data_IF_933476486781
#
_entry.id   IF_933476486781
#
_cell.length_a   1.000
_cell.length_b   1.000
_cell.length_c   1.000
_cell.angle_alpha   90.00
_cell.angle_beta   90.00
_cell.angle_gamma   90.00
#
_symmetry.space_group_name_H-M   'P 1'
#
loop_
_entity.id
_entity.type
_entity.pdbx_description
1 polymer ?
#
# COMPACT_ATOMS: atom_id res chain seq x y z
N UNK A 1 10.72 41.45 -20.75
CA UNK A 1 9.31 41.12 -21.22
C UNK A 1 9.56 39.21 -21.45
N UNK A 2 8.30 38.62 -21.35
CA UNK A 2 8.21 37.23 -20.98
C UNK A 2 7.70 36.34 -22.46
N UNK A 3 8.43 35.44 -22.91
CA UNK A 3 7.44 34.74 -23.75
C UNK A 3 7.66 33.36 -24.08
N UNK A 4 7.72 32.43 -22.89
CA UNK A 4 8.00 30.46 -22.95
C UNK A 4 6.43 30.20 -21.73
N UNK A 5 5.16 30.58 -21.95
CA UNK A 5 4.37 30.20 -22.20
C UNK A 5 3.35 28.84 -23.54
N UNK A 6 2.71 28.39 -23.26
CA UNK A 6 1.73 27.50 -24.24
C UNK A 6 2.86 26.56 -24.67
N UNK A 7 3.33 25.31 -24.05
CA UNK A 7 3.18 24.27 -25.00
C UNK A 7 2.59 22.57 -23.77
N UNK A 8 1.41 22.56 -23.60
CA UNK A 8 0.99 21.80 -22.86
C UNK A 8 -0.35 21.39 -22.68
N UNK A 9 -0.84 21.65 -23.54
CA UNK A 9 -2.52 21.70 -23.35
C UNK A 9 -2.98 21.26 -24.62
N UNK A 10 -2.43 19.47 -24.61
CA UNK A 10 -2.32 19.03 -25.83
C UNK A 10 -2.58 17.37 -25.31
N UNK A 11 -3.08 16.86 -24.26
CA UNK A 11 -3.01 15.05 -23.85
C UNK A 11 -4.43 14.83 -23.08
N UNK A 12 -5.49 15.40 -22.87
CA UNK A 12 -6.46 15.39 -22.06
C UNK A 12 -8.25 15.66 -23.13
N UNK A 13 -7.72 14.21 -24.39
CA UNK A 13 -8.55 14.43 -25.31
C UNK A 13 -8.27 12.83 -25.74
N UNK A 14 -8.37 11.56 -25.71
CA UNK A 14 -8.65 10.61 -26.25
C UNK A 14 -8.63 9.13 -25.36
N UNK A 15 -9.70 8.94 -24.11
CA UNK A 15 -10.25 7.82 -23.94
C UNK A 15 -11.68 7.05 -23.65
N UNK A 16 -12.12 7.74 -24.23
CA UNK A 16 -13.51 7.81 -24.05
C UNK A 16 -14.42 7.00 -25.13
N UNK A 17 -13.98 5.63 -25.84
CA UNK A 17 -14.78 5.45 -26.55
C UNK A 17 -14.58 3.58 -26.68
N UNK A 18 -15.06 2.68 -25.73
CA UNK A 18 -14.96 1.57 -26.67
C UNK A 18 -16.93 1.27 -26.24
N UNK A 19 -17.24 0.57 -27.26
CA UNK A 19 -18.62 0.34 -27.38
C UNK A 19 -19.24 -0.78 -26.53
N UNK A 20 -20.66 -0.69 -26.37
CA UNK A 20 -21.50 -1.47 -25.85
C UNK A 20 -21.78 -2.51 -26.84
N UNK A 21 -21.78 -3.63 -26.81
CA UNK A 21 -21.64 -4.78 -27.59
C UNK A 21 -20.78 -6.14 -27.54
N UNK A 22 -21.69 -6.90 -26.16
CA UNK A 22 -21.52 -8.40 -26.55
C UNK A 22 -22.94 -8.96 -25.59
N UNK A 23 -23.75 -8.74 -26.34
CA UNK A 23 -25.22 -9.84 -26.37
C UNK A 23 -24.46 -10.92 -26.60
N UNK A 24 -24.79 -12.17 -26.03
CA UNK A 24 -25.50 -13.12 -26.11
C UNK A 24 -24.64 -14.56 -25.61
N UNK A 25 -25.52 -14.99 -25.05
CA UNK A 25 -26.46 -16.49 -25.03
C UNK A 25 -25.07 -17.82 -24.77
N UNK A 26 -25.24 -17.87 -23.50
CA UNK A 26 -24.61 -18.87 -23.12
C UNK A 26 -25.31 -19.59 -22.39
N UNK A 27 -25.78 -21.17 -23.42
CA UNK A 27 -26.48 -22.06 -22.26
C UNK A 27 -26.75 -22.38 -20.41
N UNK A 28 -27.98 -22.34 -20.77
CA UNK A 28 -28.92 -23.44 -18.84
C UNK A 28 -27.73 -24.72 -19.03
N UNK A 29 -26.37 -24.88 -18.83
CA UNK A 29 -26.09 -26.15 -18.43
C UNK A 29 -26.47 -26.57 -16.77
N UNK A 30 -27.59 -27.25 -17.00
CA UNK A 30 -27.95 -27.67 -15.70
C UNK A 30 -27.06 -29.25 -15.32
N UNK A 31 -25.86 -29.34 -14.81
CA UNK A 31 -24.97 -30.17 -14.51
C UNK A 31 -25.84 -30.92 -13.65
N UNK A 32 -26.41 -31.61 -13.14
CA UNK A 32 -26.74 -32.61 -11.89
C UNK A 32 -25.96 -32.68 -11.31
N UNK A 33 -25.58 -32.27 -9.92
CA UNK A 33 -24.84 -32.57 -8.84
C UNK A 33 -25.02 -33.61 -7.88
N UNK A 34 -24.29 -34.79 -8.12
CA UNK A 34 -24.40 -36.34 -7.21
C UNK A 34 -24.54 -35.82 -6.37
N UNK A 35 -25.44 -36.57 -5.20
CA UNK A 35 -25.65 -36.48 -3.93
C UNK A 35 -24.36 -36.87 -3.07
N UNK A 36 -23.87 -35.99 -2.59
CA UNK A 36 -22.29 -36.37 -2.07
C UNK A 36 -23.25 -37.07 -0.91
N UNK A 37 -22.68 -38.34 -0.36
CA UNK A 37 -22.70 -38.84 1.10
C UNK A 37 -22.20 -37.89 2.56
N UNK A 38 -23.49 -37.50 2.76
CA UNK A 38 -23.05 -36.97 4.04
C UNK A 38 -21.92 -37.28 4.88
N UNK A 39 -20.99 -36.38 4.90
CA UNK A 39 -19.78 -36.73 5.81
C UNK A 39 -20.03 -36.43 7.32
N UNK A 40 -20.51 -37.54 7.74
CA UNK A 40 -20.72 -36.76 9.70
C UNK A 40 -19.52 -36.30 10.13
N UNK A 41 -20.45 -35.41 10.54
CA UNK A 41 -19.77 -33.64 10.92
C UNK A 41 -18.71 -34.39 12.19
N UNK A 42 -17.30 -33.53 11.61
CA UNK A 42 -16.26 -33.47 12.63
C UNK A 42 -17.04 -33.34 14.43
N UNK A 43 -16.57 -33.91 15.61
CA UNK A 43 -16.80 -33.19 16.93
C UNK A 43 -16.44 -31.82 16.72
N UNK A 44 -17.17 -31.36 17.09
CA UNK A 44 -16.91 -29.52 17.38
C UNK A 44 -16.23 -29.09 18.60
N UNK A 45 -15.07 -30.42 19.09
CA UNK A 45 -14.22 -30.15 20.57
C UNK A 45 -12.83 -30.09 19.95
N UNK A 46 -12.02 -28.86 18.94
CA UNK A 46 -10.97 -28.45 19.01
C UNK A 46 -10.91 -27.32 18.23
N UNK A 47 -11.24 -26.30 18.75
CA UNK A 47 -11.21 -25.08 18.84
C UNK A 47 -10.25 -24.96 19.86
N UNK A 48 -9.38 -24.81 19.58
CA UNK A 48 -7.97 -24.72 20.06
C UNK A 48 -8.16 -22.80 20.88
N UNK A 49 -8.42 -22.98 21.67
CA UNK A 49 -8.73 -21.37 22.33
C UNK A 49 -7.05 -20.64 21.93
N UNK A 50 -7.33 -20.62 21.51
CA UNK A 50 -5.91 -19.44 20.24
C UNK A 50 -5.94 -18.10 21.59
N UNK A 51 -4.92 -18.47 22.36
CA UNK A 51 -4.89 -17.99 23.74
C UNK A 51 -4.88 -16.20 23.42
N UNK A 52 -5.77 -15.47 23.26
CA UNK A 52 -6.22 -13.98 22.97
C UNK A 52 -4.66 -13.19 23.46
N UNK A 53 -4.42 -13.89 24.39
CA UNK A 53 -3.34 -13.21 25.91
C UNK A 53 -1.74 -13.52 25.43
N UNK A 54 -1.13 -13.99 24.37
CA UNK A 54 -0.03 -14.32 23.76
C UNK A 54 0.31 -13.14 22.74
N UNK A 55 -0.96 -12.23 22.73
CA UNK A 55 -0.55 -10.44 21.60
C UNK A 55 0.83 -10.11 22.85
N UNK A 56 2.18 -10.34 22.87
CA UNK A 56 3.29 -9.63 22.85
C UNK A 56 2.64 -8.46 22.30
N UNK A 57 3.04 -7.53 23.18
CA UNK A 57 2.64 -5.76 23.01
C UNK A 57 3.92 -5.40 22.23
N UNK A 58 3.81 -5.31 20.63
CA UNK A 58 4.78 -5.14 19.44
C UNK A 58 5.62 -3.42 20.12
N UNK A 59 6.28 -3.38 20.29
CA UNK A 59 6.67 -1.95 20.47
C UNK A 59 7.25 -1.78 17.94
N UNK A 60 6.20 -0.60 18.25
CA UNK A 60 6.04 -0.03 17.11
C UNK A 60 7.75 0.42 16.00
N UNK A 61 7.86 0.29 14.99
CA UNK A 61 8.76 0.15 14.26
C UNK A 61 9.26 1.59 14.59
N UNK A 62 10.56 1.91 14.32
CA UNK A 62 10.85 3.19 14.57
C UNK A 62 10.33 4.10 12.85
N UNK A 63 9.65 5.55 13.35
CA UNK A 63 9.48 6.50 11.75
C UNK A 63 10.48 7.08 12.21
N UNK A 64 11.39 7.50 10.88
CA UNK A 64 12.21 8.67 10.90
C UNK A 64 11.61 10.01 11.22
N UNK A 65 12.10 11.00 11.58
CA UNK A 65 11.72 12.13 12.42
C UNK A 65 11.38 12.80 10.99
N UNK A 66 12.39 13.01 9.79
CA UNK A 66 11.84 13.77 8.75
C UNK A 66 10.40 13.32 8.28
N UNK A 67 9.79 11.96 8.10
CA UNK A 67 8.97 11.87 7.95
C UNK A 67 7.27 12.11 8.22
N UNK A 68 7.98 11.99 10.05
CA UNK A 68 6.91 12.37 11.01
C UNK A 68 6.73 14.28 10.32
N UNK A 69 7.71 14.89 10.65
CA UNK A 69 7.72 16.58 10.39
C UNK A 69 7.04 16.32 9.18
N UNK A 70 7.27 15.80 7.64
CA UNK A 70 6.32 16.14 6.67
C UNK A 70 5.35 15.57 6.56
N UNK A 71 4.77 14.44 7.48
CA UNK A 71 3.55 14.16 7.95
C UNK A 71 2.65 14.97 8.58
N UNK A 72 3.38 15.86 9.31
CA UNK A 72 2.30 16.53 10.12
C UNK A 72 2.07 17.95 9.89
N UNK A 73 2.91 18.15 8.51
CA UNK A 73 2.98 19.99 7.63
C UNK A 73 1.61 19.09 6.69
N UNK A 74 1.72 18.32 6.07
CA UNK A 74 0.93 17.60 5.54
C UNK A 74 -0.63 17.84 5.85
N UNK A 75 -0.88 17.45 6.89
CA UNK A 75 -2.01 17.33 7.39
C UNK A 75 -2.38 19.00 8.45
N UNK A 76 -1.09 20.03 8.49
CA UNK A 76 -1.78 21.15 8.64
C UNK A 76 -1.45 22.24 7.56
N UNK A 77 -1.92 21.40 6.15
CA UNK A 77 -2.12 22.19 4.96
C UNK A 77 -1.14 22.56 3.72
N UNK A 78 -0.17 22.11 4.64
CA UNK A 78 1.45 22.21 3.56
C UNK A 78 1.12 21.69 2.02
N UNK A 79 1.65 22.63 1.21
CA UNK A 79 1.05 22.02 -0.17
C UNK A 79 2.15 21.11 -0.82
N UNK A 80 1.72 19.59 -1.38
CA UNK A 80 2.81 18.29 -1.72
C UNK A 80 4.05 19.23 -2.69
N UNK A 81 3.44 19.67 -3.70
CA UNK A 81 4.60 20.67 -4.11
C UNK A 81 6.01 20.98 -3.53
N UNK A 82 5.76 21.21 -2.71
CA UNK A 82 6.51 21.56 -1.77
C UNK A 82 7.98 20.61 -1.21
N UNK A 83 7.33 19.58 -1.00
CA UNK A 83 8.25 17.83 -0.85
C UNK A 83 8.47 17.69 -2.57
N UNK A 84 8.55 17.94 -3.54
CA UNK A 84 8.79 17.91 -4.91
C UNK A 84 10.48 17.28 -5.08
N UNK A 85 11.07 18.10 -4.14
CA UNK A 85 12.95 18.27 -4.12
C UNK A 85 13.19 18.13 -2.79
N UNK A 86 13.54 17.04 -2.60
CA UNK A 86 14.02 17.00 -1.33
C UNK A 86 14.22 15.25 -0.92
N UNK A 87 14.76 15.31 0.64
CA UNK A 87 14.99 13.87 0.81
C UNK A 87 13.67 13.34 1.55
N UNK A 88 12.56 13.81 1.33
CA UNK A 88 11.15 13.41 1.72
C UNK A 88 9.80 13.97 0.41
N UNK A 89 9.62 12.82 -0.44
CA UNK A 89 9.03 12.96 -1.44
C UNK A 89 7.48 13.34 -0.97
N UNK A 90 6.59 13.66 -2.13
CA UNK A 90 5.10 13.86 -1.65
C UNK A 90 4.48 13.84 -3.01
N UNK A 91 3.58 12.67 -3.56
CA UNK A 91 2.81 12.77 -4.42
C UNK A 91 1.84 14.06 -4.86
N UNK A 92 1.22 14.37 -5.87
CA UNK A 92 -0.22 15.07 -5.58
C UNK A 92 -1.48 14.93 -5.12
N UNK A 93 -1.57 13.59 -4.72
CA UNK A 93 -2.08 13.47 -3.43
C UNK A 93 -2.13 13.47 -2.02
N UNK A 94 -0.72 14.14 -1.72
CA UNK A 94 -0.18 14.50 -0.60
C UNK A 94 -0.22 13.24 0.26
N UNK A 95 0.61 11.97 -0.72
CA UNK A 95 1.18 10.58 0.09
C UNK A 95 2.11 11.11 -0.24
N UNK A 96 3.02 10.39 1.17
CA UNK A 96 4.41 10.42 1.62
C UNK A 96 4.92 9.10 0.51
N UNK A 97 6.44 9.20 0.00
CA UNK A 97 7.30 8.21 -0.45
C UNK A 97 8.01 7.57 0.84
N UNK A 98 8.04 5.58 1.02
CA UNK A 98 8.35 5.28 2.19
C UNK A 98 9.71 4.69 1.36
N UNK A 99 10.37 4.06 2.24
CA UNK A 99 11.11 2.81 2.45
C UNK A 99 10.69 2.07 3.62
N UNK A 100 9.79 1.07 3.53
CA UNK A 100 9.80 0.18 4.72
C UNK A 100 11.13 -1.34 4.86
N UNK A 101 12.24 -0.68 5.96
CA UNK A 101 12.93 -1.57 5.99
C UNK A 101 11.90 -3.39 7.41
N UNK A 102 11.96 -4.61 6.79
CA UNK A 102 12.22 -5.39 7.47
C UNK A 102 12.47 -6.26 7.70
N UNK A 103 12.18 -7.56 8.30
CA UNK A 103 12.92 -8.65 8.80
C UNK A 103 13.64 -9.51 7.31
N UNK A 104 12.40 -9.35 6.59
CA UNK A 104 12.31 -10.43 5.72
C UNK A 104 10.94 -10.32 4.57
N UNK A 105 10.98 -9.94 3.38
CA UNK A 105 10.59 -9.74 2.26
C UNK A 105 9.48 -10.18 1.89
N UNK A 106 8.28 -10.86 2.50
CA UNK A 106 7.46 -12.01 2.18
C UNK A 106 6.17 -11.58 1.64
N UNK A 107 5.28 -12.13 0.51
CA UNK A 107 3.80 -12.13 0.06
C UNK A 107 3.35 -11.29 1.26
N UNK A 108 3.04 -12.32 2.00
CA UNK A 108 2.07 -11.98 3.41
C UNK A 108 2.50 -10.46 4.12
N UNK A 109 3.90 -9.97 3.97
CA UNK A 109 3.80 -8.74 5.05
C UNK A 109 3.47 -7.57 3.76
N UNK A 110 3.26 -8.16 2.07
CA UNK A 110 3.10 -6.87 1.40
C UNK A 110 1.94 -6.35 1.37
N UNK A 111 1.38 -8.06 1.32
CA UNK A 111 -0.49 -7.71 1.92
C UNK A 111 -0.83 -6.57 3.24
N UNK A 112 0.12 -7.24 4.43
CA UNK A 112 -0.18 -6.62 5.44
C UNK A 112 -0.29 -4.83 5.03
N UNK A 113 1.18 -4.14 4.77
CA UNK A 113 1.53 -3.29 4.54
C UNK A 113 0.55 -2.37 3.73
N UNK A 114 0.14 -3.08 2.56
CA UNK A 114 -1.61 -2.64 1.89
C UNK A 114 -2.59 -2.55 2.73
N UNK A 115 -2.84 -3.32 3.36
CA UNK A 115 -3.89 -3.10 4.13
C UNK A 115 -3.94 -1.82 5.59
N UNK A 116 -2.41 -1.87 5.45
CA UNK A 116 -2.34 -0.42 6.60
C UNK A 116 -2.02 0.53 5.60
N UNK A 117 -2.55 0.83 4.72
CA UNK A 117 -2.58 1.85 3.97
C UNK A 117 -1.08 2.11 2.92
N UNK A 118 -0.48 1.09 2.63
CA UNK A 118 0.87 1.60 1.63
C UNK A 118 -0.04 1.24 0.43
N UNK A 119 1.02 2.17 -0.66
CA UNK A 119 0.03 2.00 -2.16
C UNK A 119 1.40 1.80 -3.08
N UNK A 120 1.19 0.99 -4.52
CA UNK A 120 1.92 1.28 -5.17
C UNK A 120 2.90 0.41 -4.77
N UNK A 121 3.35 -0.44 -4.15
CA UNK A 121 4.28 -1.20 -3.76
C UNK A 121 4.94 -1.87 -4.51
N UNK A 122 6.32 -1.80 -4.16
CA UNK A 122 7.17 -2.69 -5.02
C UNK A 122 8.28 -3.23 -3.99
N UNK A 123 8.17 -4.33 -3.86
CA UNK A 123 9.07 -5.15 -3.21
C UNK A 123 10.82 -5.30 -3.71
N UNK A 124 12.06 -5.00 -2.62
CA UNK A 124 12.96 -5.37 -3.19
C UNK A 124 13.50 -6.35 -2.06
N UNK A 125 13.33 -7.51 -2.25
CA UNK A 125 13.90 -8.48 -0.97
C UNK A 125 15.34 -8.51 -0.91
N UNK A 126 16.08 -8.67 -1.94
CA UNK A 126 17.87 -8.07 -1.85
C UNK A 126 18.11 -7.40 -0.65
N UNK A 127 17.42 -5.89 -0.31
CA UNK A 127 18.00 -5.03 0.09
C UNK A 127 16.86 -5.74 1.71
N UNK A 128 15.71 -6.45 1.68
CA UNK A 128 14.96 -6.17 2.66
C UNK A 128 13.88 -5.26 2.55
N UNK A 129 13.65 -4.59 1.80
CA UNK A 129 12.71 -2.98 1.68
C UNK A 129 11.75 -3.37 0.70
N UNK A 130 10.26 -3.01 1.56
CA UNK A 130 9.21 -2.25 0.00
C UNK A 130 9.22 -0.90 0.53
N UNK A 131 9.16 -0.70 -0.99
CA UNK A 131 9.02 0.73 -1.04
C UNK A 131 7.28 1.40 -1.63
N UNK A 132 6.97 2.59 -1.31
CA UNK A 132 5.59 2.62 -1.60
C UNK A 132 5.12 4.11 -1.50
N UNK A 133 4.19 4.51 -1.58
CA UNK A 133 3.46 5.82 -0.98
C UNK A 133 2.26 5.37 -0.01
N UNK A 134 2.49 6.80 0.99
CA UNK A 134 1.29 6.30 2.33
C UNK A 134 0.78 8.03 2.31
N UNK A 135 -0.62 7.46 2.77
CA UNK A 135 -1.38 8.89 3.40
C UNK A 135 -0.21 9.37 5.05
N UNK A 136 -0.47 10.45 5.39
CA UNK A 136 0.31 11.16 6.17
C UNK A 136 -0.58 10.57 7.71
N UNK A 137 -1.72 10.43 7.70
CA UNK A 137 -2.73 9.61 8.90
C UNK A 137 -2.19 8.12 8.76
N UNK A 138 -1.48 7.42 7.55
CA UNK A 138 -1.76 5.63 7.91
C UNK A 138 0.17 5.67 8.14
N UNK A 139 0.56 6.57 8.35
CA UNK A 139 2.24 6.39 8.64
C UNK A 139 2.19 5.54 10.42
N UNK A 140 1.32 5.82 11.24
CA UNK A 140 1.73 5.12 12.20
C UNK A 140 1.05 3.81 11.82
N UNK A 141 0.26 3.59 11.35
CA UNK A 141 -0.55 1.89 11.09
C UNK A 141 0.58 0.92 10.59
N UNK A 142 1.43 1.90 9.55
CA UNK A 142 2.85 1.34 8.69
C UNK A 142 3.12 0.45 10.19
N UNK A 143 3.82 1.36 10.83
CA UNK A 143 4.93 0.89 12.13
C UNK A 143 4.77 0.20 12.99
N UNK A 144 2.96 -0.34 13.06
CA UNK A 144 2.37 -1.55 14.14
C UNK A 144 2.71 -2.86 12.95
N UNK A 145 2.78 -2.59 11.80
CA UNK A 145 2.78 -4.03 11.13
C UNK A 145 4.03 -4.92 11.19
N UNK A 146 3.60 -6.27 11.47
CA UNK A 146 4.64 -7.08 12.39
C UNK A 146 5.23 -7.77 10.93
N UNK A 147 6.69 -7.35 11.20
CA UNK A 147 7.72 -7.76 10.60
C UNK A 147 8.21 -6.48 9.84
N UNK A 148 7.97 -5.21 10.26
CA UNK A 148 8.60 -3.94 9.89
C UNK A 148 9.69 -4.05 11.20
N UNK A 149 11.27 -3.46 11.00
CA UNK A 149 12.10 -3.28 11.75
C UNK A 149 12.11 -1.34 11.54
N UNK A 150 11.97 -0.95 10.05
CA UNK A 150 11.87 0.75 10.27
C UNK A 150 11.04 1.74 8.86
N UNK A 151 10.91 2.58 9.59
CA UNK A 151 10.46 3.32 8.69
C UNK A 151 10.94 4.36 8.20
N UNK A 152 11.56 4.71 7.12
CA UNK A 152 12.55 5.82 6.68
C UNK A 152 12.27 6.19 5.05
N UNK A 153 12.96 7.91 4.72
CA UNK A 153 12.35 8.21 3.44
C UNK A 153 13.52 7.70 2.44
N UNK A 154 12.85 7.70 0.86
CA UNK A 154 14.27 7.23 -0.03
C UNK A 154 15.59 7.34 0.05
N UNK A 155 16.50 6.81 -0.12
CA UNK A 155 17.99 7.23 0.09
C UNK A 155 18.26 7.21 -1.80
N UNK A 156 18.11 8.38 -2.22
CA UNK A 156 18.30 8.51 -3.82
C UNK A 156 19.89 8.71 -3.46
N UNK A 157 20.93 8.07 -4.62
CA UNK A 157 22.10 8.80 -4.45
C UNK A 157 22.09 10.23 -4.90
N UNK A 158 22.23 11.09 -4.22
CA UNK A 158 22.20 12.81 -4.48
C UNK A 158 23.05 13.14 -5.12
N UNK A 159 23.03 12.50 -6.60
CA UNK A 159 24.40 13.77 -7.32
C UNK A 159 24.38 14.73 -7.51
N UNK A 160 24.80 15.14 -6.59
CA UNK A 160 25.73 16.96 -6.22
C UNK A 160 26.35 17.49 -7.26
#
# INVERSE_FOLDING_TARGET
MPKKKLAYLRMAHECARLPLLFMLLGALGACAVPAVPERPAPPAAALNAMDPRAATTRVPAPVAPALRAAAAALLGGAAPADYARGSVRADASGRLQVYVHADAVTPALVAALEQAGLRQTSAVPALDVVQGWVAPRDLDALAHVAGVSAITPPRYAVTR
#
